data_IF_747220483138
#
_entry.id   IF_747220483138
#
_cell.length_a   1.000
_cell.length_b   1.000
_cell.length_c   1.000
_cell.angle_alpha   90.00
_cell.angle_beta   90.00
_cell.angle_gamma   90.00
#
_symmetry.space_group_name_H-M   'P 1'
#
loop_
_entity.id
_entity.type
_entity.pdbx_description
1 polymer ?
#
# COMPACT_ATOMS: atom_id res chain seq x y z
N UNK A 1 -59.96 16.53 -5.99
CA UNK A 1 -59.32 15.77 -4.89
C UNK A 1 -58.22 14.69 -5.20
N UNK A 2 -58.55 13.18 -5.82
CA UNK A 2 -57.76 12.54 -5.84
C UNK A 2 -56.81 12.45 -6.56
N UNK A 3 -56.08 13.52 -7.84
CA UNK A 3 -54.81 13.59 -8.11
C UNK A 3 -53.91 14.61 -7.09
N UNK A 4 -54.26 14.82 -6.18
CA UNK A 4 -53.27 15.92 -4.72
C UNK A 4 -53.17 14.32 -4.38
N UNK A 5 -53.58 13.51 -4.00
CA UNK A 5 -53.69 12.45 -3.14
C UNK A 5 -52.36 11.36 -4.21
N UNK A 6 -52.67 11.03 -5.12
CA UNK A 6 -51.52 10.17 -6.04
C UNK A 6 -50.32 11.06 -5.96
N UNK A 7 -49.82 12.56 -6.12
CA UNK A 7 -48.90 13.36 -5.90
C UNK A 7 -48.39 13.57 -4.39
N UNK A 8 -49.01 13.49 -3.69
CA UNK A 8 -47.90 13.05 -2.14
C UNK A 8 -48.14 11.62 -1.94
N UNK A 9 -48.88 11.03 -2.67
CA UNK A 9 -48.32 9.39 -2.32
C UNK A 9 -46.95 9.08 -3.59
N UNK A 10 -46.86 9.92 -4.23
CA UNK A 10 -45.50 9.71 -5.54
C UNK A 10 -44.37 10.21 -4.41
N UNK A 11 -44.51 11.15 -3.95
CA UNK A 11 -43.53 12.02 -3.67
C UNK A 11 -42.88 11.43 -2.25
N UNK A 12 -44.08 10.61 -1.85
CA UNK A 12 -43.29 9.60 -0.46
C UNK A 12 -42.60 8.38 -0.71
N UNK A 13 -43.03 7.79 -1.65
CA UNK A 13 -42.19 6.63 -2.80
C UNK A 13 -40.94 7.20 -2.98
N UNK A 14 -40.97 8.18 -3.78
CA UNK A 14 -39.83 8.80 -4.09
C UNK A 14 -38.76 9.25 -2.77
N UNK A 15 -39.03 9.49 -1.68
CA UNK A 15 -38.02 9.62 -0.60
C UNK A 15 -38.36 8.34 -0.30
N UNK A 16 -39.06 7.32 0.05
CA UNK A 16 -38.29 6.11 0.76
C UNK A 16 -37.64 5.16 -0.12
N UNK A 17 -37.44 5.69 -1.60
CA UNK A 17 -36.47 4.89 -2.26
C UNK A 17 -35.37 5.34 -2.28
N UNK A 18 -35.02 6.86 -2.14
CA UNK A 18 -33.68 7.96 -1.52
C UNK A 18 -33.15 7.18 -0.40
N UNK A 19 -34.05 7.03 0.39
CA UNK A 19 -33.45 6.50 1.91
C UNK A 19 -33.33 4.91 1.88
N UNK A 20 -33.88 4.23 1.39
CA UNK A 20 -33.20 2.67 1.23
C UNK A 20 -32.25 2.57 0.53
N UNK A 21 -31.99 3.61 -0.75
CA UNK A 21 -30.56 3.48 -1.44
C UNK A 21 -29.39 3.94 -0.85
N UNK A 22 -29.75 5.03 0.15
CA UNK A 22 -28.53 5.55 1.03
C UNK A 22 -28.15 5.08 1.68
N UNK A 23 -29.52 3.93 2.70
CA UNK A 23 -29.08 3.37 3.65
C UNK A 23 -28.10 1.70 3.35
N UNK A 24 -28.29 1.32 1.84
CA UNK A 24 -27.97 -0.06 1.21
C UNK A 24 -26.86 0.57 1.00
N UNK A 25 -26.54 1.70 0.21
CA UNK A 25 -25.04 2.04 -0.09
C UNK A 25 -24.01 2.41 0.78
N UNK A 26 -24.80 3.24 2.26
CA UNK A 26 -23.50 3.25 3.48
C UNK A 26 -23.47 1.69 4.15
N UNK A 27 -24.51 0.79 3.49
CA UNK A 27 -23.90 -0.65 4.63
C UNK A 27 -23.25 -1.48 3.58
N UNK A 28 -23.01 -1.34 2.05
CA UNK A 28 -22.41 -2.10 1.33
C UNK A 28 -20.87 -1.02 1.67
N UNK A 29 -20.53 -0.34 1.89
CA UNK A 29 -19.34 0.70 2.08
C UNK A 29 -18.65 0.24 3.44
N UNK A 30 -19.27 -0.08 4.69
CA UNK A 30 -18.78 -0.06 5.81
C UNK A 30 -18.60 -1.98 6.16
N UNK A 31 -18.68 -2.35 5.42
CA UNK A 31 -17.95 -4.35 5.41
C UNK A 31 -17.23 -4.49 4.53
N UNK A 32 -16.25 -3.62 3.51
CA UNK A 32 -15.04 -3.90 3.30
C UNK A 32 -13.86 -3.18 4.31
N UNK A 33 -13.71 -3.87 5.09
CA UNK A 33 -11.94 -4.59 5.52
C UNK A 33 -11.59 -5.47 5.01
N UNK A 34 -10.62 -4.57 3.86
CA UNK A 34 -9.84 -5.90 3.16
C UNK A 34 -9.15 -6.56 4.40
N UNK A 35 -9.73 -7.90 4.30
CA UNK A 35 -8.94 -8.64 5.11
C UNK A 35 -7.33 -8.66 4.57
N UNK A 36 -6.35 -7.87 5.12
CA UNK A 36 -5.25 -7.85 5.05
C UNK A 36 -4.46 -8.66 5.42
N UNK A 37 -4.31 -10.08 5.02
CA UNK A 37 -3.59 -11.22 5.18
C UNK A 37 -2.86 -10.71 6.17
N UNK A 38 -2.24 -11.55 7.53
CA UNK A 38 -1.56 -11.81 8.52
C UNK A 38 -0.20 -11.61 7.66
N UNK A 39 0.19 -12.10 6.53
CA UNK A 39 1.39 -12.21 5.55
C UNK A 39 1.75 -10.45 4.81
N UNK A 40 0.43 -10.10 4.22
CA UNK A 40 0.92 -8.50 3.79
C UNK A 40 1.32 -7.48 4.78
N UNK A 41 0.23 -7.86 6.26
CA UNK A 41 0.57 -7.09 7.19
C UNK A 41 2.57 -7.58 7.70
N UNK A 42 3.00 -8.12 7.77
CA UNK A 42 4.43 -8.62 8.00
C UNK A 42 5.36 -7.95 7.02
N UNK A 43 4.98 -8.48 5.79
CA UNK A 43 5.57 -7.70 4.74
C UNK A 43 5.93 -5.83 4.57
N UNK A 44 4.61 -5.73 4.96
CA UNK A 44 4.30 -3.96 4.61
C UNK A 44 5.06 -3.32 6.52
N UNK A 45 5.31 -4.23 7.28
CA UNK A 45 6.32 -4.17 8.63
C UNK A 45 7.95 -3.57 7.96
N UNK A 46 8.53 -5.01 7.64
CA UNK A 46 9.43 -5.40 6.86
C UNK A 46 9.92 -4.27 5.83
N UNK A 47 8.87 -4.15 5.23
CA UNK A 47 9.45 -2.76 4.07
C UNK A 47 9.61 -1.16 4.63
N UNK A 48 8.68 -1.54 5.78
CA UNK A 48 9.02 0.28 6.33
C UNK A 48 10.30 -0.04 6.99
N UNK A 49 10.46 -1.35 8.03
CA UNK A 49 12.13 -1.14 8.80
C UNK A 49 13.15 -0.62 7.90
N UNK A 50 13.23 -1.48 6.24
CA UNK A 50 14.34 -1.68 5.18
C UNK A 50 14.33 -0.09 4.82
N UNK A 51 13.25 0.43 4.63
CA UNK A 51 13.01 1.72 3.94
C UNK A 51 13.78 3.00 4.91
N UNK A 52 13.50 2.69 6.23
CA UNK A 52 13.96 3.56 7.39
C UNK A 52 15.34 3.32 7.85
N UNK A 53 15.62 2.15 7.66
CA UNK A 53 17.42 2.14 8.04
C UNK A 53 17.88 2.73 6.66
N UNK A 54 17.36 2.14 5.17
CA UNK A 54 17.94 2.67 3.91
C UNK A 54 18.37 4.27 3.69
N UNK A 55 16.99 4.88 4.54
CA UNK A 55 16.90 6.92 4.56
C UNK A 55 17.98 7.17 5.78
N UNK A 56 18.29 6.42 6.61
CA UNK A 56 18.75 6.56 7.84
C UNK A 56 20.67 6.52 7.08
N UNK A 57 20.92 5.90 6.45
CA UNK A 57 22.25 5.58 5.61
C UNK A 57 22.90 5.92 4.21
N UNK A 58 21.49 6.37 3.72
CA UNK A 58 21.73 6.98 2.49
C UNK A 58 21.17 8.01 2.18
N UNK A 59 21.41 8.49 1.25
CA UNK A 59 20.79 10.37 1.05
C UNK A 59 19.33 9.93 -0.14
N UNK A 60 18.26 10.74 -0.25
CA UNK A 60 17.78 10.44 -1.40
C UNK A 60 17.90 10.32 -2.52
N UNK A 61 18.80 10.53 -2.62
CA UNK A 61 19.25 10.74 -4.22
C UNK A 61 19.83 9.43 -4.44
N UNK A 62 21.20 8.82 -4.16
CA UNK A 62 21.37 7.54 -3.82
C UNK A 62 20.47 6.33 -4.17
N UNK A 63 19.18 6.51 -3.27
CA UNK A 63 18.52 5.37 -3.23
C UNK A 63 17.64 5.71 -4.72
N UNK A 64 17.20 6.88 -5.28
CA UNK A 64 16.76 7.09 -6.05
C UNK A 64 17.61 6.80 -7.61
N UNK A 65 19.08 6.81 -7.25
CA UNK A 65 20.21 6.27 -8.55
C UNK A 65 19.46 4.66 -8.38
N UNK A 66 19.81 4.15 -7.25
CA UNK A 66 19.71 2.43 -7.13
C UNK A 66 18.59 2.27 -7.77
N UNK A 67 17.02 2.77 -7.69
CA UNK A 67 15.68 2.57 -8.26
C UNK A 67 16.15 3.05 -9.52
N UNK A 68 16.58 3.82 -9.56
CA UNK A 68 16.82 3.52 -11.66
C UNK A 68 17.59 2.70 -11.99
N UNK A 69 18.73 2.27 -11.44
CA UNK A 69 19.41 1.17 -12.04
C UNK A 69 18.65 -0.03 -11.96
N UNK A 70 18.29 -0.10 -10.96
CA UNK A 70 16.89 -1.24 -10.85
C UNK A 70 15.64 -1.33 -11.76
N UNK A 71 15.54 -0.61 -12.74
CA UNK A 71 14.39 -0.21 -13.21
C UNK A 71 13.90 -1.15 -14.17
N UNK A 72 15.25 -1.54 -14.50
CA UNK A 72 15.28 -2.40 -16.46
C UNK A 72 16.22 -3.87 -16.14
N UNK A 73 16.38 -4.38 -14.95
CA UNK A 73 16.99 -5.19 -13.86
C UNK A 73 18.44 -4.70 -14.02
N UNK A 74 19.17 -5.34 -12.43
CA UNK A 74 20.33 -4.78 -12.33
C UNK A 74 21.41 -5.83 -13.15
N UNK A 75 22.52 -5.52 -13.62
CA UNK A 75 23.75 -5.97 -14.05
C UNK A 75 24.72 -6.53 -13.11
N UNK A 76 25.19 -7.64 -12.99
CA UNK A 76 25.84 -8.13 -12.17
C UNK A 76 26.91 -7.14 -11.58
N UNK A 77 27.49 -6.15 -12.65
CA UNK A 77 28.47 -5.39 -11.81
C UNK A 77 27.55 -4.05 -10.61
N UNK A 78 26.23 -4.09 -11.27
CA UNK A 78 25.75 -3.12 -10.80
C UNK A 78 25.25 -3.66 -9.49
N UNK A 79 25.05 -5.18 -9.49
CA UNK A 79 24.37 -5.53 -8.22
C UNK A 79 25.52 -5.91 -7.14
N UNK A 80 27.13 -5.78 -7.51
CA UNK A 80 28.28 -5.49 -7.01
C UNK A 80 28.00 -4.24 -6.39
N UNK A 81 28.00 -3.03 -7.04
CA UNK A 81 28.26 -1.70 -6.69
C UNK A 81 27.65 -1.43 -5.66
N UNK A 82 26.16 -1.89 -5.78
CA UNK A 82 25.26 -1.91 -4.73
C UNK A 82 25.20 -2.79 -3.75
N UNK A 83 25.83 -3.47 -3.57
CA UNK A 83 26.35 -4.73 -2.75
C UNK A 83 27.36 -3.66 -1.82
N UNK A 84 28.41 -3.48 -2.41
CA UNK A 84 29.59 -2.77 -1.54
C UNK A 84 28.75 -1.88 -0.94
N UNK A 85 28.19 -0.57 -1.49
CA UNK A 85 27.66 0.24 -0.97
C UNK A 85 26.80 0.16 0.48
N UNK A 86 26.09 -0.99 0.46
CA UNK A 86 25.32 -1.57 1.37
C UNK A 86 26.13 -1.98 2.34
N UNK A 87 27.21 -2.86 2.11
CA UNK A 87 28.12 -3.12 3.41
C UNK A 87 28.83 -1.92 4.10
N UNK A 88 29.84 -1.34 2.74
CA UNK A 88 30.19 0.13 3.69
C UNK A 88 29.52 0.48 4.26
N UNK A 89 28.54 1.15 4.47
CA UNK A 89 27.68 1.59 4.86
C UNK A 89 26.87 0.94 6.58
N UNK A 90 26.08 0.04 6.05
CA UNK A 90 25.26 -0.40 6.75
C UNK A 90 26.65 -1.43 7.98
N UNK A 91 25.91 -1.85 9.26
CA UNK A 91 25.81 -2.55 10.26
C UNK A 91 25.82 -3.87 9.96
N UNK A 92 26.76 -5.20 9.74
CA UNK A 92 26.33 -6.42 9.68
C UNK A 92 24.90 -6.87 9.75
N UNK A 93 24.23 -6.24 11.23
CA UNK A 93 23.06 -7.05 11.46
C UNK A 93 21.85 -6.04 10.68
N UNK A 94 22.11 -4.76 9.92
CA UNK A 94 21.18 -4.20 9.51
C UNK A 94 21.36 -4.43 7.71
N UNK A 95 22.54 -4.97 7.14
CA UNK A 95 22.78 -5.70 5.97
C UNK A 95 22.08 -7.16 6.08
N UNK A 96 22.19 -7.97 6.83
CA UNK A 96 21.30 -9.46 6.87
C UNK A 96 19.70 -8.78 7.18
N UNK A 97 19.54 -7.78 8.04
CA UNK A 97 18.23 -7.89 8.02
C UNK A 97 17.92 -7.39 6.58
N UNK A 98 18.03 -6.62 5.69
CA UNK A 98 17.32 -5.89 4.56
C UNK A 98 17.72 -7.55 3.90
N UNK A 99 18.84 -7.82 3.50
CA UNK A 99 18.90 -9.41 2.88
C UNK A 99 17.59 -9.55 2.90
N UNK A 100 17.55 -10.38 4.16
CA UNK A 100 16.69 -11.79 4.49
C UNK A 100 15.16 -11.09 4.06
N UNK A 101 15.09 -9.23 4.06
CA UNK A 101 13.51 -8.47 3.83
C UNK A 101 13.37 -8.82 2.72
N UNK A 102 14.68 -8.75 1.35
CA UNK A 102 14.46 -9.00 -0.17
C UNK A 102 14.78 -10.29 -0.28
N UNK A 103 14.89 -11.25 0.14
CA UNK A 103 15.43 -12.94 -0.32
C UNK A 103 13.80 -13.31 -0.01
N UNK A 104 13.15 -12.91 1.42
CA UNK A 104 11.71 -13.34 1.22
C UNK A 104 10.85 -12.92 1.04
N UNK A 105 11.38 -11.81 -0.27
CA UNK A 105 10.13 -11.12 -1.26
C UNK A 105 9.74 -11.89 -3.07
N UNK A 106 10.77 -12.84 -2.60
CA UNK A 106 11.42 -13.33 -4.46
C UNK A 106 11.27 -14.94 -4.21
#
# INVERSE_FOLDING_TARGET
MKKILLFLAAKYFLLATIVFFYFTGCFHSHFYKPEFSSKQTSVYKSNKLAKEILLKKFTVSEILRFKRMAKDGLSPGEIKQIDKALRSRLSRKDYEKIRLIFRNKF
#
